data_IF_084666124085
#
_entry.id   IF_084666124085
#
_cell.length_a   1.000
_cell.length_b   1.000
_cell.length_c   1.000
_cell.angle_alpha   90.00
_cell.angle_beta   90.00
_cell.angle_gamma   90.00
#
_symmetry.space_group_name_H-M   'P 1'
#
loop_
_entity.id
_entity.type
_entity.pdbx_description
1 polymer ?
#
# COMPACT_ATOMS: atom_id res chain seq x y z
N UNK A 1 -9.26 -7.90 -9.47
CA UNK A 1 -8.84 -7.94 -8.66
C UNK A 1 -9.68 -7.94 -7.62
N UNK A 2 -9.70 -8.56 -6.52
CA UNK A 2 -10.52 -9.01 -5.27
C UNK A 2 -10.22 -8.90 -4.54
N UNK A 3 -9.01 -7.66 -3.78
CA UNK A 3 -8.51 -6.93 -2.44
C UNK A 3 -7.31 -6.51 -2.41
N UNK A 4 -7.47 -5.25 -2.26
CA UNK A 4 -6.03 -4.11 -2.18
C UNK A 4 -5.58 -3.99 -0.90
N UNK A 5 -4.17 -4.23 -0.87
CA UNK A 5 -3.56 -3.91 0.13
C UNK A 5 -3.42 -2.35 0.32
N UNK A 6 -3.64 -1.52 1.73
CA UNK A 6 -3.53 -0.01 1.69
C UNK A 6 -2.57 0.24 3.25
N UNK A 7 -1.43 0.84 2.63
CA UNK A 7 -0.39 1.02 3.64
C UNK A 7 -0.70 2.57 4.07
N UNK A 8 -0.82 3.10 5.14
CA UNK A 8 -0.87 4.42 5.14
C UNK A 8 -1.04 4.97 6.86
N UNK A 9 -1.14 6.60 6.94
CA UNK A 9 -0.38 6.99 8.14
C UNK A 9 -2.03 6.58 9.01
N UNK A 10 -0.96 6.10 10.45
CA UNK A 10 -1.84 6.32 11.68
C UNK A 10 -1.95 7.65 12.38
N UNK A 11 -1.82 9.04 11.57
CA UNK A 11 -1.79 9.59 12.21
C UNK A 11 -2.57 10.67 10.87
N UNK A 12 -4.04 11.63 10.90
CA UNK A 12 -4.55 12.35 9.86
C UNK A 12 -3.34 13.22 8.64
N UNK A 13 -2.22 13.55 9.19
CA UNK A 13 -1.34 14.59 8.50
C UNK A 13 -1.68 15.70 8.96
N UNK A 14 -1.59 16.98 8.44
CA UNK A 14 -1.99 18.63 8.94
C UNK A 14 -2.93 18.59 7.42
N UNK A 15 -2.90 18.08 6.57
CA UNK A 15 -3.88 18.04 5.43
C UNK A 15 -5.20 17.85 5.79
N UNK A 16 -6.13 18.40 5.09
CA UNK A 16 -7.37 17.23 5.58
C UNK A 16 -7.66 16.69 3.86
N UNK A 17 -7.09 17.06 3.37
CA UNK A 17 -7.09 16.31 1.86
C UNK A 17 -6.81 14.92 2.06
N UNK A 18 -5.87 14.42 3.17
CA UNK A 18 -5.27 13.28 3.31
C UNK A 18 -6.31 12.49 3.91
N UNK A 19 -7.38 12.72 5.07
CA UNK A 19 -8.27 12.18 5.32
C UNK A 19 -9.68 12.22 4.44
N UNK A 20 -9.63 13.24 3.98
CA UNK A 20 -10.87 12.77 2.79
C UNK A 20 -10.41 11.96 1.78
N UNK A 21 -9.12 11.93 1.00
CA UNK A 21 -8.76 10.87 0.12
C UNK A 21 -8.91 9.36 0.55
N UNK A 22 -8.25 9.27 1.91
CA UNK A 22 -8.80 7.88 2.21
C UNK A 22 -10.31 7.14 2.87
N UNK A 23 -10.83 8.65 3.08
CA UNK A 23 -12.10 7.61 3.06
C UNK A 23 -13.07 7.76 1.83
N UNK A 24 -12.56 8.60 0.88
CA UNK A 24 -13.02 8.21 -0.53
C UNK A 24 -12.40 6.82 -1.46
N UNK A 25 -10.92 6.61 -0.92
CA UNK A 25 -10.44 5.29 -1.21
C UNK A 25 -11.42 4.17 -0.93
N UNK A 26 -11.90 4.40 0.24
CA UNK A 26 -12.62 3.77 1.00
C UNK A 26 -13.88 2.95 0.30
N UNK A 27 -14.79 4.30 0.50
CA UNK A 27 -16.02 3.97 -0.77
C UNK A 27 -15.37 3.74 -1.79
N UNK A 28 -14.72 4.04 -2.15
CA UNK A 28 -14.76 3.59 -3.63
C UNK A 28 -14.25 2.25 -3.58
N UNK A 29 -13.62 1.35 -3.49
CA UNK A 29 -13.18 -0.12 -3.28
C UNK A 29 -14.48 -0.77 -2.82
N UNK A 30 -15.17 -0.18 -2.14
CA UNK A 30 -16.09 -1.27 -1.55
C UNK A 30 -17.46 -1.11 -2.68
N UNK A 31 -17.67 0.42 -3.21
CA UNK A 31 -18.42 0.08 -4.69
C UNK A 31 -18.27 -0.50 -5.89
N UNK A 32 -16.73 -1.00 -6.00
CA UNK A 32 -16.10 -1.59 -6.74
C UNK A 32 -16.18 -3.31 -6.25
N UNK A 33 -16.33 -3.96 -5.30
CA UNK A 33 -16.62 -4.92 -4.52
C UNK A 33 -14.69 -5.50 -4.73
N UNK A 34 -14.51 -4.70 -4.43
CA UNK A 34 -12.74 -4.27 -3.86
C UNK A 34 -12.66 -4.75 -2.51
N UNK A 35 -12.24 -5.98 -1.71
CA UNK A 35 -11.66 -6.04 -0.53
C UNK A 35 -10.68 -5.25 -0.26
N UNK A 36 -10.70 -4.77 0.97
CA UNK A 36 -9.66 -3.75 1.71
C UNK A 36 -8.92 -4.57 2.61
N UNK A 37 -7.75 -4.85 3.03
CA UNK A 37 -6.56 -4.85 3.76
C UNK A 37 -5.34 -3.99 4.32
N UNK A 38 -5.52 -3.96 5.20
CA UNK A 38 -4.95 -3.04 5.91
C UNK A 38 -4.36 -3.09 7.33
N UNK A 39 -3.35 -2.32 8.20
CA UNK A 39 -3.18 -2.82 9.37
C UNK A 39 -3.40 -2.82 10.78
N UNK A 40 -4.59 -2.80 10.40
CA UNK A 40 -5.98 -3.04 11.58
C UNK A 40 -6.59 -2.12 12.31
N UNK A 41 -5.73 -0.67 12.54
CA UNK A 41 -5.48 0.31 13.48
C UNK A 41 -6.79 1.41 13.42
N UNK A 42 -7.66 1.79 14.16
CA UNK A 42 -8.68 2.71 14.06
C UNK A 42 -8.38 4.35 14.18
N UNK A 43 -6.86 4.17 13.35
CA UNK A 43 -6.53 5.45 14.20
C UNK A 43 -6.11 6.22 12.61
N UNK A 44 -5.75 8.12 12.35
CA UNK A 44 -5.55 8.32 11.24
C UNK A 44 -6.23 8.41 10.03
N UNK A 45 -5.40 8.01 9.03
CA UNK A 45 -5.87 7.63 7.77
C UNK A 45 -6.46 6.20 7.84
N UNK A 46 -5.71 5.28 8.20
CA UNK A 46 -6.26 4.06 8.62
C UNK A 46 -7.47 3.54 9.17
N UNK A 47 -8.38 4.43 10.40
CA UNK A 47 -9.32 4.16 10.86
C UNK A 47 -10.47 5.17 9.52
N UNK A 48 -10.05 6.10 8.99
CA UNK A 48 -10.89 6.77 7.94
C UNK A 48 -11.12 6.09 6.61
N UNK A 49 -9.80 4.99 6.42
CA UNK A 49 -10.07 4.21 4.78
C UNK A 49 -11.13 3.19 5.48
N UNK A 50 -11.11 2.94 6.35
CA UNK A 50 -11.12 1.34 7.46
C UNK A 50 -12.80 1.40 7.48
N UNK A 51 -13.49 2.68 8.32
CA UNK A 51 -14.77 3.25 8.29
C UNK A 51 -15.40 3.22 6.94
N UNK A 52 -15.10 4.36 6.19
CA UNK A 52 -15.93 4.32 5.10
C UNK A 52 -15.61 3.22 4.33
N UNK A 53 -15.06 2.09 4.18
CA UNK A 53 -15.23 0.62 3.61
C UNK A 53 -16.16 -0.14 4.13
N UNK A 54 -16.28 0.04 5.10
CA UNK A 54 -17.27 -0.76 6.08
C UNK A 54 -18.74 0.26 6.08
N UNK A 55 -18.63 0.98 5.88
CA UNK A 55 -19.97 1.96 6.23
C UNK A 55 -20.57 1.75 4.39
N UNK A 56 -19.79 1.73 3.61
CA UNK A 56 -19.94 1.75 2.26
C UNK A 56 -20.58 0.14 2.02
N UNK A 57 -20.34 -0.87 2.85
CA UNK A 57 -20.55 -2.33 2.72
C UNK A 57 -19.44 -2.96 1.96
N UNK A 58 -18.57 -2.63 2.54
CA UNK A 58 -17.24 -3.50 1.42
C UNK A 58 -16.62 -4.44 2.79
N UNK A 59 -15.81 -5.48 2.07
CA UNK A 59 -15.36 -6.49 2.76
C UNK A 59 -13.96 -5.78 3.25
N UNK A 60 -13.60 -5.94 5.12
CA UNK A 60 -12.59 -5.45 5.59
C UNK A 60 -11.95 -5.80 6.23
N UNK A 61 -10.31 -6.21 5.94
CA UNK A 61 -9.47 -7.11 6.77
C UNK A 61 -8.14 -6.57 7.80
N UNK A 62 -8.25 -6.29 8.67
CA UNK A 62 -7.42 -5.81 9.62
C UNK A 62 -6.81 -6.81 10.01
N UNK A 63 -5.17 -6.59 9.82
CA UNK A 63 -3.51 -7.38 10.10
C UNK A 63 -3.32 -6.28 10.97
N UNK A 64 -2.94 -7.06 12.17
CA UNK A 64 -1.87 -6.42 13.32
C UNK A 64 -1.29 -7.27 14.24
N UNK A 65 0.10 -7.04 14.82
CA UNK A 65 0.77 -7.58 15.93
C UNK A 65 -0.19 -7.87 17.00
N UNK A 66 0.20 -8.73 17.85
CA UNK A 66 -0.41 -8.43 19.21
C UNK A 66 0.24 -7.54 20.34
N UNK A 67 1.86 -7.34 20.01
CA UNK A 67 2.38 -6.31 20.47
C UNK A 67 1.83 -4.99 20.31
N UNK A 68 0.79 -4.64 19.35
CA UNK A 68 0.42 -3.39 18.92
C UNK A 68 -0.94 -3.46 19.49
N UNK A 69 -2.05 -4.32 19.18
CA UNK A 69 -3.07 -4.14 19.46
C UNK A 69 -3.17 -3.58 21.09
N UNK A 70 -2.24 -3.03 21.94
CA UNK A 70 -2.55 -2.17 22.85
C UNK A 70 -2.15 -0.96 22.68
N UNK A 71 -0.90 -0.84 21.59
CA UNK A 71 -0.49 0.40 21.61
C UNK A 71 -1.31 1.43 20.10
N UNK A 72 -1.33 0.53 19.62
CA UNK A 72 -2.25 0.66 18.48
C UNK A 72 -3.69 0.88 18.57
N UNK A 73 -4.58 1.18 19.22
CA UNK A 73 -5.73 1.24 19.22
C UNK A 73 -6.32 0.41 18.13
N UNK A 74 -6.39 -1.03 18.12
CA UNK A 74 -7.03 -2.11 17.67
C UNK A 74 -8.83 -1.61 17.14
N UNK A 75 -9.15 -1.66 15.76
CA UNK A 75 -10.25 -1.75 15.32
C UNK A 75 -11.47 -2.24 15.62
N UNK A 76 -11.99 -1.87 16.78
CA UNK A 76 -12.87 -3.05 17.85
C UNK A 76 -14.29 -3.26 16.63
N UNK A 77 -14.41 -2.43 15.31
CA UNK A 77 -15.35 -2.21 14.81
C UNK A 77 -15.28 -3.54 13.31
N UNK A 78 -14.16 -4.15 13.54
CA UNK A 78 -14.25 -5.01 12.58
C UNK A 78 -14.77 -6.41 12.72
N UNK A 79 -14.86 -7.06 11.68
CA UNK A 79 -15.63 -8.39 11.40
C UNK A 79 -14.52 -9.05 11.43
N UNK A 80 -13.23 -9.10 10.98
CA UNK A 80 -11.84 -9.76 10.32
C UNK A 80 -10.87 -9.15 10.97
N UNK A 81 -10.47 -8.84 11.88
CA UNK A 81 -9.37 -9.05 12.35
C UNK A 81 -7.95 -9.73 12.73
N UNK A 82 -6.89 -9.80 12.12
CA UNK A 82 -6.13 -11.04 12.47
C UNK A 82 -5.41 -10.65 12.88
N UNK A 83 -5.02 -11.10 14.49
CA UNK A 83 -3.73 -10.66 15.26
C UNK A 83 -2.75 -12.00 14.93
N UNK A 84 -1.62 -11.35 14.79
CA UNK A 84 -0.74 -12.04 14.18
C UNK A 84 1.00 -11.65 15.24
N UNK A 85 1.78 -13.01 15.51
CA UNK A 85 2.82 -12.91 16.27
C UNK A 85 4.32 -11.70 16.41
N UNK A 86 4.13 -11.67 15.05
CA UNK A 86 5.49 -10.12 14.73
C UNK A 86 5.30 -8.96 13.44
N UNK A 87 6.01 -8.37 13.02
CA UNK A 87 5.85 -7.56 12.43
C UNK A 87 6.19 -7.88 11.04
N UNK A 88 7.16 -9.30 10.61
CA UNK A 88 6.92 -10.25 9.49
C UNK A 88 6.11 -10.80 9.21
N UNK A 89 5.36 -11.18 9.91
CA UNK A 89 3.97 -12.25 9.80
C UNK A 89 2.90 -11.13 9.70
N UNK A 90 2.89 -10.20 9.99
CA UNK A 90 1.94 -8.78 9.40
C UNK A 90 2.25 -8.73 8.09
N UNK A 91 3.19 -8.17 7.52
CA UNK A 91 3.20 -7.98 6.28
C UNK A 91 3.28 -9.06 5.42
N UNK A 92 3.56 -10.40 5.68
CA UNK A 92 3.79 -11.36 4.83
C UNK A 92 2.36 -11.73 4.62
N UNK A 93 1.45 -11.79 5.54
CA UNK A 93 -0.60 -11.84 5.87
C UNK A 93 -0.66 -11.25 4.74
N UNK A 94 -0.66 -9.91 5.05
CA UNK A 94 -1.20 -8.53 4.23
C UNK A 94 -1.15 -8.87 2.55
N UNK A 95 0.21 -8.90 2.37
CA UNK A 95 0.62 -9.43 0.66
C UNK A 95 -0.17 -10.88 0.38
N UNK A 96 -0.05 -11.64 1.02
CA UNK A 96 -0.34 -12.56 0.84
C UNK A 96 -1.92 -12.57 0.29
N UNK A 97 -3.08 -12.20 0.82
CA UNK A 97 -4.22 -11.66 0.83
C UNK A 97 -4.65 -10.84 -0.21
N UNK A 98 -3.57 -10.21 -0.65
CA UNK A 98 -4.11 -8.92 -1.56
C UNK A 98 -3.90 -9.18 -2.72
N UNK A 99 -4.42 -8.60 -4.18
CA UNK A 99 -3.81 -8.67 -5.65
C UNK A 99 -2.65 -7.36 -5.64
N UNK A 100 -2.98 -6.78 -5.21
CA UNK A 100 -2.03 -5.50 -5.46
C UNK A 100 -1.93 -4.22 -4.12
N UNK A 101 -1.06 -3.28 -4.43
CA UNK A 101 -0.51 -2.73 -2.70
C UNK A 101 -0.97 -1.10 -3.32
N UNK A 102 -1.26 -0.31 -2.62
CA UNK A 102 -1.66 1.30 -2.49
C UNK A 102 -0.93 1.88 -1.19
N UNK A 103 -0.15 2.89 -1.43
CA UNK A 103 0.24 3.86 -0.44
C UNK A 103 -0.52 4.90 -0.91
N UNK A 104 -1.34 5.34 0.36
CA UNK A 104 -2.03 6.53 1.20
C UNK A 104 -0.52 7.47 1.36
N UNK A 105 -0.81 8.84 1.98
CA UNK A 105 0.33 9.73 2.80
C UNK A 105 0.29 9.16 4.06
N UNK A 106 1.40 9.37 4.42
CA UNK A 106 2.18 8.25 5.61
C UNK A 106 3.43 8.36 6.38
N UNK A 107 4.24 8.05 7.61
CA UNK A 107 5.30 7.79 7.78
C UNK A 107 5.69 7.26 7.36
N UNK A 108 7.21 6.99 8.00
CA UNK A 108 8.49 5.83 8.40
C UNK A 108 7.69 4.58 7.93
N UNK A 109 6.89 4.03 8.73
CA UNK A 109 6.02 2.86 8.53
C UNK A 109 5.42 2.31 7.41
N UNK A 110 4.72 3.71 6.60
CA UNK A 110 4.07 3.46 5.21
C UNK A 110 4.81 3.10 4.10
N UNK A 111 6.12 4.35 4.40
CA UNK A 111 7.16 4.37 3.37
C UNK A 111 7.93 2.46 3.34
N UNK A 112 8.36 1.64 4.72
CA UNK A 112 9.04 0.60 4.75
C UNK A 112 8.09 -0.54 4.18
N UNK A 113 6.80 -0.42 4.58
CA UNK A 113 5.96 -1.17 4.24
C UNK A 113 5.67 -1.38 2.30
N UNK A 114 5.44 0.09 1.98
CA UNK A 114 5.79 -0.38 0.28
C UNK A 114 6.71 -0.56 -0.40
N UNK A 115 8.48 0.11 0.38
CA UNK A 115 9.43 -0.23 -0.31
C UNK A 115 10.01 -1.72 -0.36
N UNK A 116 9.47 -2.75 1.08
CA UNK A 116 9.45 -4.25 1.32
C UNK A 116 8.96 -4.69 0.32
N UNK A 117 7.36 -4.27 -0.11
CA UNK A 117 6.93 -4.92 -1.09
C UNK A 117 7.44 -5.21 -2.57
N UNK A 118 7.28 -3.65 -2.81
CA UNK A 118 8.19 -2.97 -3.80
C UNK A 118 9.25 -4.02 -4.18
N UNK A 119 10.31 -4.10 -3.44
CA UNK A 119 11.55 -4.70 -3.37
C UNK A 119 11.62 -6.27 -3.63
N UNK A 120 10.40 -6.89 -3.03
CA UNK A 120 9.82 -8.13 -3.52
C UNK A 120 9.28 -8.44 -4.57
N UNK A 121 8.55 -7.69 -5.35
CA UNK A 121 8.17 -7.70 -6.59
C UNK A 121 9.58 -6.86 -7.98
N UNK A 122 10.23 -6.46 -7.23
CA UNK A 122 11.35 -6.28 -7.85
C UNK A 122 12.36 -7.61 -8.16
N UNK A 123 12.41 -8.34 -6.89
CA UNK A 123 13.31 -9.67 -6.50
C UNK A 123 12.30 -10.90 -7.45
N UNK A 124 11.02 -10.48 -7.78
CA UNK A 124 10.09 -11.45 -8.33
C UNK A 124 9.42 -12.67 -7.48
N UNK A 125 9.61 -12.09 -6.21
CA UNK A 125 8.42 -12.87 -5.06
C UNK A 125 7.34 -12.31 -5.21
N UNK A 126 6.91 -11.70 -5.80
CA UNK A 126 5.56 -11.63 -6.38
C UNK A 126 5.06 -10.44 -8.10
N UNK A 127 3.97 -10.81 -8.27
CA UNK A 127 3.95 -10.28 -9.19
C UNK A 127 2.93 -8.83 -9.67
N UNK A 128 2.57 -8.78 -8.15
CA UNK A 128 1.25 -7.47 -7.93
C UNK A 128 2.26 -6.09 -8.13
N UNK A 129 0.86 -5.14 -8.53
CA UNK A 129 1.35 -4.09 -8.74
C UNK A 129 1.24 -3.26 -7.78
N UNK A 130 2.50 -2.13 -7.09
CA UNK A 130 2.47 -0.95 -5.77
C UNK A 130 2.30 0.08 -6.66
N UNK A 131 1.55 1.04 -5.49
CA UNK A 131 0.96 1.95 -6.36
C UNK A 131 1.34 3.08 -5.58
N UNK A 132 1.24 4.63 -5.49
CA UNK A 132 0.84 5.44 -4.96
C UNK A 132 -0.10 6.84 -5.30
N UNK A 133 -1.20 6.86 -4.03
CA UNK A 133 -1.84 7.69 -4.49
C UNK A 133 -1.86 8.93 -3.59
N UNK A 134 -1.03 9.71 -5.51
CA UNK A 134 -0.60 10.87 -5.04
C UNK A 134 -1.53 12.17 -4.59
N UNK A 135 -2.06 11.98 -2.82
CA UNK A 135 -2.70 12.87 -2.54
C UNK A 135 -2.05 14.53 -2.73
N UNK A 136 -2.57 15.39 -2.89
CA UNK A 136 -2.54 16.85 -3.05
C UNK A 136 -0.44 17.06 -3.40
N UNK A 137 -0.16 16.26 -4.08
CA UNK A 137 1.23 16.24 -4.12
C UNK A 137 2.33 15.80 -3.00
N UNK A 138 1.60 14.86 -1.77
CA UNK A 138 2.72 14.47 -1.10
C UNK A 138 3.85 13.50 -1.62
N UNK A 139 3.74 12.84 -2.38
CA UNK A 139 4.69 12.33 -3.20
C UNK A 139 5.76 12.81 -3.85
N UNK A 140 5.11 14.08 -4.26
CA UNK A 140 6.38 14.63 -5.56
C UNK A 140 7.91 14.75 -4.96
N UNK A 141 8.22 15.73 -3.85
CA UNK A 141 9.58 15.15 -3.46
C UNK A 141 10.53 13.29 -3.49
N UNK A 142 9.62 12.63 -3.01
CA UNK A 142 10.06 11.16 -3.39
C UNK A 142 10.17 10.88 -4.16
N UNK A 143 8.66 10.87 -5.35
CA UNK A 143 8.76 10.34 -7.11
C UNK A 143 10.75 11.26 -7.33
N UNK A 144 10.51 12.46 -6.85
CA UNK A 144 11.93 13.25 -7.92
C UNK A 144 13.16 12.90 -6.80
N UNK A 145 13.42 12.28 -5.86
CA UNK A 145 14.41 11.60 -5.35
C UNK A 145 14.77 10.40 -5.68
N UNK A 146 13.38 9.26 -6.25
CA UNK A 146 13.47 8.25 -6.57
C UNK A 146 14.26 8.20 -8.11
N UNK A 147 13.69 9.47 -8.75
CA UNK A 147 14.26 10.11 -10.54
C UNK A 147 16.02 10.01 -10.77
N UNK A 148 16.22 10.66 -9.47
CA UNK A 148 17.72 10.93 -9.49
C UNK A 148 18.67 10.02 -8.85
N UNK A 149 17.64 8.58 -7.73
CA UNK A 149 18.50 7.41 -7.77
C UNK A 149 18.63 6.58 -8.64
N UNK A 150 17.62 7.05 -9.83
CA UNK A 150 17.67 6.09 -11.58
C UNK A 150 18.53 7.06 -11.92
N UNK A 151 19.48 8.17 -12.38
CA UNK A 151 20.25 8.86 -12.72
C UNK A 151 21.28 8.81 -12.34
N UNK A 152 21.49 8.06 -10.80
CA UNK A 152 22.94 8.17 -10.15
C UNK A 152 23.11 6.20 -10.77
N UNK A 153 22.01 5.36 -11.06
CA UNK A 153 21.79 4.42 -11.77
C UNK A 153 22.21 3.03 -10.67
N UNK A 154 21.53 3.87 -9.65
CA UNK A 154 21.00 2.97 -7.88
C UNK A 154 19.58 2.23 -8.42
N UNK A 155 18.82 2.61 -8.92
CA UNK A 155 17.46 2.16 -9.60
C UNK A 155 17.35 1.80 -11.26
N UNK A 156 17.25 1.05 -11.23
CA UNK A 156 17.32 0.48 -13.03
C UNK A 156 15.91 1.46 -13.25
N UNK A 157 15.20 2.15 -14.36
CA UNK A 157 14.35 2.80 -15.03
C UNK A 157 12.93 1.66 -15.07
N UNK A 158 13.52 -0.11 -15.20
CA UNK A 158 12.40 -1.10 -15.67
C UNK A 158 11.91 -1.09 -13.91
N UNK A 159 12.58 -0.95 -12.64
CA UNK A 159 12.27 -1.39 -11.76
C UNK A 159 11.44 0.09 -10.81
N UNK A 160 12.10 1.42 -11.44
CA UNK A 160 11.03 2.16 -11.31
C UNK A 160 10.28 2.69 -11.60
N UNK A 161 9.52 1.98 -13.19
CA UNK A 161 8.59 1.91 -13.84
C UNK A 161 7.58 1.29 -12.63
N UNK A 162 7.80 0.19 -12.30
CA UNK A 162 7.15 -0.74 -11.28
C UNK A 162 6.00 -0.06 -10.29
N UNK A 163 6.69 0.77 -10.05
CA UNK A 163 5.98 1.95 -9.04
C UNK A 163 5.03 3.01 -9.43
N UNK A 164 3.83 2.28 -9.33
CA UNK A 164 2.52 3.37 -10.22
C UNK A 164 2.44 4.32 -9.26
N UNK A 165 1.97 5.51 -10.03
CA UNK A 165 1.29 6.82 -9.82
C UNK A 165 0.06 7.47 -9.93
N UNK A 166 -0.95 7.64 -8.93
CA UNK A 166 -1.90 8.79 -9.23
C UNK A 166 -2.54 9.13 -8.23
N UNK A 167 -3.42 10.02 -8.22
CA UNK A 167 -3.95 11.54 -8.32
C UNK A 167 -5.48 10.84 -7.24
N UNK A 168 -5.96 10.11 -8.67
CA UNK A 168 -7.63 9.40 -7.83
C UNK A 168 -8.05 8.10 -7.71
N UNK A 169 -8.54 7.16 -6.88
CA UNK A 169 -8.54 7.03 -6.97
C UNK A 169 -8.96 5.56 -8.33
N UNK A 170 -10.16 6.36 -8.66
CA UNK A 170 -10.43 5.59 -10.55
C UNK A 170 -8.90 5.78 -11.49
N UNK A 171 -8.14 6.76 -11.89
CA UNK A 171 -7.09 6.41 -12.06
C UNK A 171 -5.73 5.57 -12.00
N UNK A 172 -6.04 5.52 -10.14
CA UNK A 172 -4.90 4.33 -9.75
C UNK A 172 -5.23 3.00 -10.11
N UNK A 173 -6.86 2.81 -9.90
CA UNK A 173 -7.26 1.19 -10.34
C UNK A 173 -7.04 1.11 -11.85
N UNK A 174 -7.25 1.86 -12.61
CA UNK A 174 -6.77 1.39 -13.87
C UNK A 174 -5.53 1.25 -14.46
N UNK A 175 -4.58 2.08 -13.66
CA UNK A 175 -3.33 1.84 -13.72
C UNK A 175 -2.85 0.14 -12.80
N UNK A 176 -3.68 -0.12 -11.90
CA UNK A 176 -3.19 -1.32 -11.07
C UNK A 176 -3.88 -2.32 -12.32
N UNK A 177 -4.67 -2.29 -12.75
CA UNK A 177 -6.00 -3.49 -13.64
C UNK A 177 -4.90 -3.80 -14.97
N UNK A 178 -4.30 -2.37 -15.49
CA UNK A 178 -3.35 -2.30 -16.78
C UNK A 178 -1.91 -2.83 -16.40
N UNK A 179 -1.46 -3.13 -15.05
CA UNK A 179 -0.27 -3.27 -14.88
C UNK A 179 0.43 -4.78 -15.48
N UNK A 180 1.62 -4.86 -16.23
CA UNK A 180 2.35 -5.91 -16.27
C UNK A 180 4.01 -5.99 -15.63
N UNK A 181 3.95 -7.16 -15.00
CA UNK A 181 5.08 -6.99 -14.35
C UNK A 181 6.16 -7.09 -15.15
N UNK A 182 7.16 -6.85 -14.94
CA UNK A 182 8.58 -6.32 -16.37
C UNK A 182 8.92 -8.51 -15.84
N UNK A 183 9.54 -8.90 -17.10
CA UNK A 183 10.41 -10.16 -16.92
C UNK A 183 11.21 -10.00 -16.21
N UNK A 184 11.68 -11.43 -14.93
CA UNK A 184 12.56 -11.53 -14.11
C UNK A 184 14.17 -11.38 -14.99
N UNK A 185 14.48 -10.63 -14.85
CA UNK A 185 16.03 -10.05 -15.07
C UNK A 185 16.58 -11.15 -13.86
N UNK A 186 17.87 -12.10 -14.79
CA UNK A 186 18.66 -12.53 -13.27
C UNK A 186 19.83 -11.43 -12.90
N UNK A 187 20.19 -10.85 -11.58
CA UNK A 187 20.32 -10.24 -10.82
C UNK A 187 22.00 -9.90 -10.94
N UNK A 188 22.46 -11.08 -11.49
CA UNK A 188 23.67 -10.82 -11.60
C UNK A 188 23.87 -12.58 -13.23
N UNK A 189 24.58 -11.70 -13.86
CA UNK A 189 24.93 -12.48 -15.70
C UNK A 189 25.99 -13.36 -14.73
N UNK A 190 26.47 -14.37 -15.71
CA UNK A 190 27.79 -15.10 -15.17
C UNK A 190 29.34 -14.36 -16.13
N UNK A 191 28.59 -13.52 -16.56
CA UNK A 191 30.00 -12.57 -16.87
C UNK A 191 30.45 -11.23 -15.98
N UNK A 192 29.18 -10.96 -14.74
CA UNK A 192 29.40 -10.30 -13.73
C UNK A 192 30.03 -10.78 -12.44
N UNK A 193 30.77 -12.00 -12.52
CA UNK A 193 31.61 -12.45 -11.18
C UNK A 193 33.36 -12.68 -11.44
#
# INVERSE_FOLDING_TARGET
>A
MNRLCVFCGSSPGRDPAYLAAAAELGTFLAARRIGLVYGGAAVGLMGAVADAARAAGGEVIGVIPHALVELEVAHAGLADLRVVGSMHERKALMAELSDGFIALPGGIGTLEELFEVWTWGQLGSHRKPCALLNVAGFYDRLLGFLDFVVDEAFLRPVHRNMLLVAETPESLLQKLEGYRAPPQTRWISSDDR
#
